data_IF_978975625591
#
_entry.id   IF_978975625591
#
_cell.length_a   1.000
_cell.length_b   1.000
_cell.length_c   1.000
_cell.angle_alpha   90.00
_cell.angle_beta   90.00
_cell.angle_gamma   90.00
#
_symmetry.space_group_name_H-M   'P 1'
#
loop_
_entity.id
_entity.type
_entity.pdbx_description
1 polymer ?
#
# COMPACT_ATOMS: atom_id res chain seq x y z
N UNK A 1 13.63 -5.07 -6.19
CA UNK A 1 14.14 -4.38 -4.94
C UNK A 1 15.40 -5.20 -4.63
N UNK A 2 16.62 -4.86 -4.25
CA UNK A 2 18.28 -5.50 -3.62
C UNK A 2 18.16 -5.86 -2.42
N UNK A 3 18.22 -6.99 -1.74
CA UNK A 3 18.29 -7.71 -0.45
C UNK A 3 19.15 -6.85 0.27
N UNK A 4 18.69 -6.12 1.36
CA UNK A 4 19.72 -5.56 2.26
C UNK A 4 20.15 -6.43 3.52
N UNK A 5 21.02 -6.72 3.82
CA UNK A 5 21.47 -7.00 5.32
C UNK A 5 20.48 -6.89 6.16
N UNK A 6 20.58 -5.25 6.35
CA UNK A 6 19.32 -4.91 7.38
C UNK A 6 18.70 -3.96 6.74
N UNK A 7 17.35 -3.50 7.12
CA UNK A 7 16.41 -2.23 6.91
C UNK A 7 16.65 -1.48 8.12
N UNK A 8 16.51 -0.24 7.86
CA UNK A 8 16.60 0.85 8.75
C UNK A 8 15.02 0.63 8.84
N UNK A 9 14.36 1.19 9.91
CA UNK A 9 12.67 1.60 10.82
C UNK A 9 12.16 2.42 9.54
N UNK A 10 12.66 3.46 8.50
CA UNK A 10 12.00 4.23 8.11
C UNK A 10 12.11 3.53 6.57
N UNK A 11 12.59 2.03 6.38
CA UNK A 11 12.50 1.82 5.02
C UNK A 11 11.29 1.39 4.41
N UNK A 12 10.61 0.62 3.23
CA UNK A 12 9.66 0.55 3.02
C UNK A 12 9.28 -1.09 3.32
N UNK A 13 10.44 -2.00 3.42
CA UNK A 13 10.12 -3.35 3.72
C UNK A 13 9.81 -3.57 5.23
N UNK A 14 10.53 -2.37 5.86
CA UNK A 14 10.07 -2.59 7.39
C UNK A 14 8.98 -1.85 8.12
N UNK A 15 8.42 -0.59 7.42
CA UNK A 15 7.31 -0.47 7.23
C UNK A 15 6.01 -1.12 7.13
N UNK A 16 6.19 -1.89 5.81
CA UNK A 16 4.83 -2.83 5.26
C UNK A 16 5.04 -3.77 5.91
N UNK A 17 6.04 -4.65 6.58
CA UNK A 17 6.11 -6.25 7.63
C UNK A 17 5.50 -5.47 9.09
N UNK A 18 6.05 -4.53 9.71
CA UNK A 18 5.61 -4.49 10.84
C UNK A 18 3.83 -3.90 10.76
N UNK A 19 3.50 -3.24 9.53
CA UNK A 19 2.09 -2.82 9.49
C UNK A 19 1.09 -3.55 9.56
N UNK A 20 1.67 -5.16 8.22
CA UNK A 20 0.96 -6.44 8.10
C UNK A 20 0.83 -7.18 9.51
N UNK A 21 2.13 -7.11 10.27
CA UNK A 21 1.90 -8.07 11.44
C UNK A 21 1.32 -7.28 12.50
N UNK A 22 0.78 -6.05 12.75
CA UNK A 22 0.08 -5.13 13.42
C UNK A 22 -1.51 -5.33 12.98
N UNK A 23 -1.89 -5.59 12.10
CA UNK A 23 -3.35 -5.80 11.38
C UNK A 23 -3.30 -7.31 11.46
N UNK A 24 -2.70 -8.10 11.61
CA UNK A 24 -2.98 -9.43 11.70
C UNK A 24 -3.08 -9.32 13.36
N UNK A 25 -2.55 -8.92 13.88
CA UNK A 25 -2.63 -9.29 15.41
C UNK A 25 -4.02 -8.62 16.17
N UNK A 26 -3.71 -7.14 15.37
CA UNK A 26 -5.47 -6.44 16.14
C UNK A 26 -6.71 -6.91 15.04
N UNK A 27 -6.69 -7.41 14.02
CA UNK A 27 -7.79 -7.28 13.14
C UNK A 27 -7.89 -5.69 12.71
N UNK A 28 -7.13 -4.92 12.62
CA UNK A 28 -6.77 -3.72 11.92
C UNK A 28 -6.99 -3.33 10.50
N UNK A 29 -7.52 -2.32 9.75
CA UNK A 29 -7.33 -2.01 8.44
C UNK A 29 -5.86 -2.09 8.26
N UNK A 30 -5.47 -2.36 7.41
CA UNK A 30 -3.56 -2.43 6.68
C UNK A 30 -3.50 -1.03 6.84
N UNK A 31 -3.87 -0.29 5.71
CA UNK A 31 -3.67 1.01 5.44
C UNK A 31 -3.16 1.72 6.63
N UNK A 32 -4.24 1.73 7.83
CA UNK A 32 -4.23 2.98 8.67
C UNK A 32 -3.12 2.40 9.56
N UNK A 33 -2.89 0.84 9.70
CA UNK A 33 -1.68 0.02 10.59
C UNK A 33 -0.71 0.68 9.77
N UNK A 34 -0.27 0.70 8.08
CA UNK A 34 0.80 0.82 7.70
C UNK A 34 1.33 2.61 7.90
N UNK A 35 -0.03 3.51 7.84
CA UNK A 35 0.23 5.06 8.17
C UNK A 35 0.40 5.02 9.47
N UNK A 36 0.06 4.26 10.35
CA UNK A 36 0.87 4.46 11.68
C UNK A 36 2.09 4.32 12.11
N UNK A 37 2.83 3.36 10.93
CA UNK A 37 3.80 2.52 11.50
C UNK A 37 5.32 3.34 10.53
N UNK A 38 4.47 4.14 9.34
CA UNK A 38 4.97 4.92 8.74
C UNK A 38 5.41 6.12 9.59
N UNK A 39 4.36 6.58 10.09
CA UNK A 39 4.53 8.10 11.16
C UNK A 39 5.79 7.85 12.28
N UNK A 40 5.41 6.44 12.81
CA UNK A 40 6.53 6.81 13.79
C UNK A 40 7.87 6.21 13.49
N UNK A 41 8.24 6.41 12.06
CA UNK A 41 9.42 5.74 11.45
C UNK A 41 9.74 7.16 10.98
N UNK A 42 9.24 8.29 10.68
CA UNK A 42 9.03 9.30 10.18
C UNK A 42 8.79 9.58 8.89
N UNK A 43 8.10 8.32 8.38
CA UNK A 43 7.86 8.66 7.18
C UNK A 43 6.49 9.08 6.73
N UNK A 44 6.48 9.95 5.89
CA UNK A 44 5.08 10.98 5.72
C UNK A 44 3.66 9.88 4.94
N UNK A 45 2.50 9.51 5.46
CA UNK A 45 1.79 8.86 4.90
C UNK A 45 1.08 9.20 3.57
N UNK A 46 0.98 8.05 2.91
CA UNK A 46 0.68 8.54 1.32
C UNK A 46 1.57 9.33 0.62
N UNK A 47 2.73 9.25 0.95
CA UNK A 47 3.66 9.57 0.45
C UNK A 47 4.52 8.34 -1.02
N UNK A 48 5.26 8.82 -2.18
CA UNK A 48 5.45 7.73 -2.97
C UNK A 48 6.35 7.06 -2.69
N UNK A 49 6.71 7.08 -1.27
CA UNK A 49 7.68 6.25 -0.41
C UNK A 49 6.75 5.49 0.17
N UNK A 50 5.48 6.04 1.07
CA UNK A 50 4.66 4.84 1.62
C UNK A 50 4.38 3.55 0.74
N UNK A 51 3.70 4.86 -0.60
CA UNK A 51 3.20 3.57 -1.68
C UNK A 51 4.28 2.51 -1.92
N UNK A 52 5.41 2.45 -1.77
CA UNK A 52 6.16 1.27 -2.08
C UNK A 52 5.53 0.20 -0.73
N UNK A 53 5.93 0.30 0.73
CA UNK A 53 5.60 -0.05 1.59
C UNK A 53 3.93 -0.75 1.15
N UNK A 54 2.99 -0.25 1.23
CA UNK A 54 2.11 -0.49 0.88
C UNK A 54 2.29 -1.50 -0.37
N UNK A 55 2.33 -1.35 -1.26
CA UNK A 55 2.55 -2.12 -2.65
C UNK A 55 3.03 -3.70 -1.87
N UNK A 56 4.27 -3.51 -0.93
CA UNK A 56 4.81 -4.98 -0.88
C UNK A 56 3.77 -5.33 0.57
N UNK A 57 3.23 -4.74 0.84
CA UNK A 57 2.24 -5.57 1.49
C UNK A 57 0.32 -5.70 1.26
N UNK A 58 0.60 -5.59 -0.66
CA UNK A 58 -0.35 -6.13 -1.64
C UNK A 58 -1.29 -4.58 -1.70
N UNK A 59 -0.83 -3.62 -1.48
CA UNK A 59 -2.12 -2.60 -1.40
C UNK A 59 -1.37 -1.66 -2.36
N UNK A 60 -1.95 -1.70 -3.73
CA UNK A 60 -1.43 -1.01 -4.69
C UNK A 60 -1.77 0.81 -4.71
N UNK A 61 -1.30 2.03 -4.58
CA UNK A 61 -2.01 3.32 -5.29
C UNK A 61 -2.15 2.88 -6.63
N UNK A 62 -3.41 3.08 -7.26
CA UNK A 62 -4.43 3.26 -8.11
C UNK A 62 -4.82 4.85 -8.47
N UNK A 63 -3.99 5.96 -9.20
CA UNK A 63 -3.95 6.95 -9.39
C UNK A 63 -5.57 7.28 -10.29
N UNK A 64 -5.63 6.34 -10.81
CA UNK A 64 -7.30 6.45 -11.60
C UNK A 64 -8.20 6.27 -10.95
N UNK A 65 -8.22 6.09 -9.57
CA UNK A 65 -9.51 5.51 -8.95
C UNK A 65 -8.95 6.65 -7.25
N UNK A 66 -7.74 7.21 -7.46
CA UNK A 66 -7.04 8.03 -6.46
C UNK A 66 -7.51 7.02 -5.32
N UNK A 67 -7.27 5.67 -5.20
CA UNK A 67 -7.40 4.86 -4.06
C UNK A 67 -6.30 3.80 -3.66
N UNK A 68 -6.03 3.53 -2.74
CA UNK A 68 -5.07 2.10 -3.19
C UNK A 68 -6.17 0.92 -2.85
N UNK A 69 -6.01 -0.08 -3.60
CA UNK A 69 -6.54 -1.43 -4.43
C UNK A 69 -5.88 -2.20 -4.48
N UNK A 70 -6.17 -3.90 -4.36
CA UNK A 70 -5.48 -4.57 -4.85
C UNK A 70 -4.92 -4.81 -5.96
N UNK A 71 -3.83 -5.74 -6.33
CA UNK A 71 -2.87 -5.85 -7.41
C UNK A 71 -4.47 -6.03 -8.88
N UNK A 72 -5.38 -6.90 -8.70
CA UNK A 72 -6.00 -7.09 -9.86
C UNK A 72 -6.96 -5.87 -10.07
N UNK A 73 -7.57 -4.92 -9.02
CA UNK A 73 -8.20 -4.13 -9.08
C UNK A 73 -7.45 -3.03 -9.51
N UNK A 74 -6.17 -2.76 -9.57
CA UNK A 74 -5.15 -1.89 -10.15
C UNK A 74 -5.35 -2.27 -10.92
N UNK A 75 -4.75 -4.08 -11.95
CA UNK A 75 -4.79 -3.97 -13.01
C UNK A 75 -5.84 -3.50 -14.60
N UNK A 76 -7.51 -3.91 -13.64
CA UNK A 76 -8.51 -3.61 -14.10
C UNK A 76 -8.44 -2.13 -14.52
N UNK A 77 -8.76 -1.30 -13.47
CA UNK A 77 -8.18 0.11 -13.79
C UNK A 77 -7.73 0.90 -15.18
N UNK A 78 -6.58 0.51 -14.84
CA UNK A 78 -4.83 0.78 -15.66
C UNK A 78 -5.54 0.06 -17.29
N UNK A 79 -6.07 -0.80 -17.17
CA UNK A 79 -6.50 -0.69 -18.76
C UNK A 79 -7.85 -0.44 -19.10
N UNK A 80 -8.88 0.11 -18.09
CA UNK A 80 -10.18 0.93 -18.54
C UNK A 80 -9.47 2.42 -18.92
N UNK A 81 -8.68 2.93 -18.27
CA UNK A 81 -7.94 4.42 -18.47
C UNK A 81 -9.16 4.90 -17.18
N UNK A 82 -8.80 6.48 -17.17
CA UNK A 82 -9.33 7.35 -16.38
C UNK A 82 -10.83 7.52 -15.95
N UNK A 83 -11.69 7.43 -17.31
CA UNK A 83 -13.37 7.97 -17.44
C UNK A 83 -13.78 6.90 -16.80
N UNK A 84 -13.22 5.73 -17.07
CA UNK A 84 -14.05 3.80 -16.73
C UNK A 84 -13.17 3.42 -15.84
N UNK A 85 -12.41 4.46 -15.03
CA UNK A 85 -11.72 3.03 -14.32
C UNK A 85 -12.50 3.26 -12.91
N UNK A 86 -13.37 3.20 -12.57
CA UNK A 86 -14.13 2.69 -11.55
C UNK A 86 -14.95 1.83 -11.73
N UNK A 87 -15.72 1.23 -12.92
CA UNK A 87 -16.39 0.07 -13.66
C UNK A 87 -14.72 -1.39 -12.97
N UNK A 88 -13.85 -1.00 -12.68
CA UNK A 88 -12.68 -1.97 -11.81
C UNK A 88 -13.12 -2.30 -10.25
N UNK A 89 -13.94 -1.90 -9.61
CA UNK A 89 -14.80 -1.99 -8.79
C UNK A 89 -16.00 -2.60 -8.75
N UNK A 90 -16.58 -2.58 -9.77
CA UNK A 90 -18.11 -3.46 -10.19
C UNK A 90 -18.21 -4.51 -10.63
N UNK A 91 -16.88 -5.36 -10.60
CA UNK A 91 -16.59 -6.92 -11.70
C UNK A 91 -16.28 -7.29 -10.16
N UNK A 92 -17.08 -8.52 -9.69
CA UNK A 92 -16.92 -9.51 -8.62
C UNK A 92 -16.62 -10.50 -9.69
#
# INVERSE_FOLDING_TARGET
>A
MRRLAHYSADHPAAIALAGMVSALRTGGDILACLAERAEAAGVRPYSDYFDDAARLAGMQYCRALDLYVDQATKRRADRLGYHQAHLALCSA
#
